data_IF_157300207417
#
_entry.id   IF_157300207417
#
_cell.length_a   1.000
_cell.length_b   1.000
_cell.length_c   1.000
_cell.angle_alpha   90.00
_cell.angle_beta   90.00
_cell.angle_gamma   90.00
#
_symmetry.space_group_name_H-M   'P 1'
#
loop_
_entity.id
_entity.type
_entity.pdbx_description
1 polymer ?
#
# COMPACT_ATOMS: atom_id res chain seq x y z
N UNK A 1 -8.25 3.26 -26.16
CA UNK A 1 -9.04 2.74 -25.06
C UNK A 1 -8.27 2.07 -24.36
N UNK A 2 -7.68 2.59 -22.86
CA UNK A 2 -6.74 1.61 -22.10
C UNK A 2 -7.33 0.57 -21.38
N UNK A 3 -6.32 -0.53 -21.54
CA UNK A 3 -7.21 -1.69 -21.04
C UNK A 3 -6.61 -1.57 -19.88
N UNK A 4 -6.99 -1.03 -18.23
CA UNK A 4 -6.30 -0.92 -17.18
C UNK A 4 -7.28 -1.75 -16.78
N UNK A 5 -6.62 -2.65 -15.55
CA UNK A 5 -7.22 -3.60 -14.56
C UNK A 5 -7.75 -2.80 -13.41
N UNK A 6 -8.69 -2.87 -13.07
CA UNK A 6 -9.31 -2.04 -11.47
C UNK A 6 -9.25 -3.59 -10.43
N UNK A 7 -8.35 -3.07 -9.18
CA UNK A 7 -8.68 -3.99 -7.98
C UNK A 7 -8.98 -3.15 -7.41
N UNK A 8 -10.74 -3.53 -6.67
CA UNK A 8 -11.43 -3.06 -5.26
C UNK A 8 -11.01 -3.87 -3.99
N UNK A 9 -10.70 -3.70 -3.05
CA UNK A 9 -10.06 -4.27 -1.48
C UNK A 9 -10.70 -5.17 -1.00
N UNK A 10 -11.53 -6.12 -1.87
CA UNK A 10 -12.15 -7.34 -1.22
C UNK A 10 -11.60 -8.39 -1.57
N UNK A 11 -11.02 -8.83 -2.00
CA UNK A 11 -10.43 -10.14 -2.88
C UNK A 11 -9.21 -10.68 -1.64
N UNK A 12 -9.68 -11.67 -1.12
CA UNK A 12 -9.22 -12.70 -0.29
C UNK A 12 -7.21 -12.88 -1.16
N UNK A 13 -6.09 -13.11 -0.78
CA UNK A 13 -5.23 -13.56 -1.25
C UNK A 13 -4.98 -14.51 -2.28
N UNK A 14 -5.43 -15.46 -2.28
CA UNK A 14 -5.76 -16.61 -3.28
C UNK A 14 -6.69 -15.76 -4.53
N UNK A 15 -7.57 -14.73 -4.37
CA UNK A 15 -8.71 -14.47 -5.60
C UNK A 15 -7.55 -13.50 -5.99
N UNK A 16 -6.78 -12.68 -5.54
CA UNK A 16 -6.11 -11.68 -6.31
C UNK A 16 -4.82 -12.41 -7.17
N UNK A 17 -4.16 -13.56 -6.94
CA UNK A 17 -3.39 -13.80 -7.80
C UNK A 17 -4.13 -14.56 -9.10
N UNK A 18 -4.98 -14.71 -8.89
CA UNK A 18 -5.92 -15.66 -10.29
C UNK A 18 -6.16 -14.44 -11.11
N UNK A 19 -6.84 -13.88 -10.45
CA UNK A 19 -7.23 -12.23 -11.04
C UNK A 19 -6.25 -11.61 -11.85
N UNK A 20 -5.28 -11.17 -11.05
CA UNK A 20 -3.87 -10.50 -12.07
C UNK A 20 -3.65 -11.59 -13.12
N UNK A 21 -3.41 -12.79 -12.72
CA UNK A 21 -2.85 -13.78 -14.04
C UNK A 21 -4.31 -13.85 -15.21
N UNK A 22 -5.48 -13.65 -14.99
CA UNK A 22 -6.30 -13.82 -16.00
C UNK A 22 -6.25 -11.79 -16.35
N UNK A 23 -5.49 -11.04 -15.63
CA UNK A 23 -5.65 -9.67 -16.56
C UNK A 23 -4.83 -9.42 -16.75
N UNK A 24 -3.55 -10.12 -16.69
CA UNK A 24 -2.33 -10.19 -17.43
C UNK A 24 -2.77 -10.98 -18.60
N UNK A 25 -3.29 -11.88 -18.80
CA UNK A 25 -3.41 -12.78 -19.85
C UNK A 25 -4.45 -11.88 -21.12
N UNK A 26 -5.36 -11.33 -20.32
CA UNK A 26 -5.88 -9.84 -21.73
C UNK A 26 -5.29 -9.27 -21.87
N UNK A 27 -3.73 -8.98 -21.74
CA UNK A 27 -2.90 -7.75 -22.20
C UNK A 27 -2.84 -6.58 -21.83
N UNK A 28 -3.73 -6.28 -20.36
CA UNK A 28 -3.63 -4.91 -19.83
C UNK A 28 -1.90 -4.30 -19.49
N UNK A 29 -2.04 -3.02 -19.49
CA UNK A 29 -0.40 -2.43 -19.51
C UNK A 29 -0.82 -1.67 -18.16
N UNK A 30 -1.71 -1.79 -17.96
CA UNK A 30 -1.04 -1.04 -15.86
C UNK A 30 -2.48 -1.65 -15.24
N UNK A 31 -2.51 -2.12 -14.31
CA UNK A 31 -2.92 -2.22 -12.64
C UNK A 31 -3.33 -0.86 -11.85
N UNK A 32 -4.69 -0.69 -11.67
CA UNK A 32 -5.23 0.45 -10.93
C UNK A 32 -5.56 -0.40 -9.88
N UNK A 33 -4.97 -0.35 -8.33
CA UNK A 33 -5.68 -1.22 -7.43
C UNK A 33 -5.08 -0.87 -5.74
N UNK A 34 -6.11 -0.88 -5.08
CA UNK A 34 -6.10 -1.21 -3.46
C UNK A 34 -5.39 -2.31 -3.05
N UNK A 35 -4.39 -2.22 -2.03
CA UNK A 35 -3.98 -3.64 -1.19
C UNK A 35 -3.99 -2.93 -0.33
N UNK A 36 -4.20 -4.26 1.08
CA UNK A 36 -3.40 -4.39 2.48
C UNK A 36 -2.02 -4.64 2.33
N UNK A 37 -1.63 -4.85 3.88
CA UNK A 37 -0.05 -5.02 4.19
C UNK A 37 0.05 -6.31 4.02
N UNK A 38 -0.47 -7.21 4.02
CA UNK A 38 -0.58 -8.96 3.64
C UNK A 38 -0.79 -9.04 2.06
N UNK A 39 -1.24 -8.26 1.34
CA UNK A 39 -1.15 -8.84 -0.37
C UNK A 39 0.14 -7.39 -0.61
N UNK A 40 0.31 -6.77 -0.15
CA UNK A 40 1.10 -5.64 -0.94
C UNK A 40 2.41 -6.64 -1.50
N UNK A 41 2.99 -7.14 -0.60
CA UNK A 41 4.26 -8.02 -1.37
C UNK A 41 4.29 -9.11 -2.50
N UNK A 42 2.90 -9.72 -2.57
CA UNK A 42 2.70 -10.57 -3.54
C UNK A 42 2.29 -9.56 -4.77
N UNK A 43 1.77 -8.41 -4.98
CA UNK A 43 1.14 -7.33 -5.87
C UNK A 43 2.67 -7.15 -6.38
N UNK A 44 3.21 -6.56 -5.86
CA UNK A 44 4.79 -5.79 -5.97
C UNK A 44 5.67 -6.87 -6.46
N UNK A 45 6.19 -8.10 -6.08
CA UNK A 45 6.49 -9.07 -6.96
C UNK A 45 5.95 -9.57 -8.49
N UNK A 46 4.71 -9.73 -8.45
CA UNK A 46 4.12 -9.87 -9.82
C UNK A 46 4.46 -8.64 -10.60
N UNK A 47 3.92 -7.38 -9.90
CA UNK A 47 4.41 -6.15 -11.27
C UNK A 47 5.58 -6.26 -11.53
N UNK A 48 6.40 -6.71 -10.89
CA UNK A 48 8.27 -6.55 -10.99
C UNK A 48 8.54 -7.55 -12.15
N UNK A 49 7.79 -8.95 -11.98
CA UNK A 49 8.26 -9.58 -12.49
C UNK A 49 7.57 -9.59 -13.92
N UNK A 50 6.66 -9.02 -14.09
CA UNK A 50 5.68 -9.05 -15.53
C UNK A 50 6.04 -7.55 -16.12
N UNK A 51 7.02 -6.61 -15.65
CA UNK A 51 7.09 -5.85 -15.84
C UNK A 51 5.31 -4.52 -15.96
N UNK A 52 4.73 -4.95 -15.49
CA UNK A 52 3.12 -3.91 -16.00
C UNK A 52 3.34 -3.42 -14.27
N UNK A 53 3.15 -2.16 -15.08
CA UNK A 53 2.52 -1.08 -13.79
C UNK A 53 1.48 -1.12 -13.07
N UNK A 54 1.53 -0.73 -11.84
CA UNK A 54 0.90 -1.23 -11.18
C UNK A 54 0.46 0.46 -10.01
N UNK A 55 -0.52 0.92 -10.40
CA UNK A 55 -1.30 2.17 -9.70
C UNK A 55 -1.89 2.30 -8.26
N UNK A 56 -1.62 2.65 -7.33
CA UNK A 56 -2.16 2.42 -5.86
C UNK A 56 -2.00 3.83 -5.10
N UNK A 57 -3.42 3.75 -4.77
CA UNK A 57 -3.35 5.12 -3.59
C UNK A 57 -2.91 5.14 -2.14
N UNK A 58 -2.91 3.44 -2.29
CA UNK A 58 -2.55 2.96 -0.74
C UNK A 58 -1.53 3.16 0.06
N UNK A 59 -0.99 2.92 1.39
CA UNK A 59 -0.18 3.22 2.01
C UNK A 59 0.99 2.63 1.37
N UNK A 60 2.28 3.71 1.19
CA UNK A 60 3.50 3.86 0.81
C UNK A 60 4.58 2.52 1.40
N UNK A 61 4.79 1.70 0.68
CA UNK A 61 5.93 0.49 1.09
C UNK A 61 7.05 1.25 1.32
N UNK A 62 7.88 0.91 2.62
CA UNK A 62 9.25 1.30 2.69
C UNK A 62 9.95 0.13 1.04
N UNK A 63 10.18 1.35 0.62
CA UNK A 63 11.10 0.61 -0.32
C UNK A 63 11.00 0.77 -1.96
N UNK A 64 11.84 1.48 -2.94
CA UNK A 64 11.24 1.75 -4.05
C UNK A 64 11.07 0.30 -4.78
N UNK A 65 9.95 0.12 -4.95
CA UNK A 65 9.46 -1.04 -6.36
C UNK A 65 9.69 -0.60 -7.54
N UNK A 66 10.51 -1.04 -8.60
CA UNK A 66 9.97 -0.53 -9.81
C UNK A 66 8.94 -0.98 -10.05
N UNK A 67 8.11 -0.32 -10.93
CA UNK A 67 6.83 -0.68 -11.80
C UNK A 67 5.18 -0.36 -10.30
N UNK A 68 6.52 -0.07 -9.24
CA UNK A 68 5.06 0.90 -8.94
C UNK A 68 4.86 1.92 -9.04
N UNK A 69 3.56 3.03 -8.95
CA UNK A 69 3.57 4.22 -8.98
C UNK A 69 2.17 4.57 -7.83
N UNK A 70 3.10 4.63 -6.47
CA UNK A 70 1.98 5.40 -5.18
C UNK A 70 1.86 6.50 -5.37
N UNK A 71 0.41 6.91 -5.46
CA UNK A 71 -0.61 8.38 -5.63
C UNK A 71 -0.35 8.57 -4.18
N UNK A 72 -0.04 8.37 -3.26
CA UNK A 72 -0.44 8.58 -1.32
C UNK A 72 0.86 8.93 -1.67
N UNK A 73 1.19 10.48 -1.04
CA UNK A 73 2.31 10.74 -0.45
C UNK A 73 2.96 10.57 1.55
N UNK A 74 3.73 10.54 1.33
CA UNK A 74 3.92 9.96 3.03
C UNK A 74 4.12 10.97 3.72
N UNK A 75 3.29 10.70 5.15
CA UNK A 75 2.52 11.11 6.06
C UNK A 75 3.72 11.36 7.20
N UNK A 76 4.47 10.60 7.42
CA UNK A 76 6.10 10.60 8.44
C UNK A 76 6.41 12.48 8.52
N UNK A 77 6.87 12.52 7.34
CA UNK A 77 7.42 14.02 7.14
C UNK A 77 6.55 14.79 7.89
N UNK A 78 5.16 14.87 7.40
CA UNK A 78 4.70 16.60 8.06
C UNK A 78 3.90 16.09 9.38
N UNK A 79 3.76 14.98 9.87
CA UNK A 79 3.71 14.32 11.26
C UNK A 79 4.84 14.66 12.40
N UNK A 80 6.33 14.48 11.99
CA UNK A 80 6.95 15.03 12.69
C UNK A 80 7.13 16.46 12.43
N UNK A 81 6.77 17.11 11.74
CA UNK A 81 6.91 18.68 11.26
C UNK A 81 6.02 19.47 12.82
N UNK A 82 4.86 18.70 12.72
CA UNK A 82 3.99 19.34 13.47
C UNK A 82 4.38 19.11 14.66
N UNK A 83 4.45 17.92 15.11
CA UNK A 83 5.48 17.62 16.17
C UNK A 83 6.50 18.48 16.79
N UNK A 84 7.27 19.25 15.74
CA UNK A 84 8.43 19.96 16.10
C UNK A 84 7.70 21.27 16.51
N UNK A 85 6.77 21.60 15.40
CA UNK A 85 6.13 22.40 15.37
C UNK A 85 5.64 23.02 17.25
N UNK A 86 4.85 22.33 17.66
CA UNK A 86 4.31 22.36 19.17
C UNK A 86 4.83 21.82 20.18
N UNK A 87 6.40 21.69 19.61
CA UNK A 87 7.55 21.05 20.73
C UNK A 87 7.05 20.12 22.11
N UNK A 88 6.11 18.86 21.12
CA UNK A 88 6.09 17.83 22.26
C UNK A 88 6.91 17.01 22.42
N UNK A 89 6.83 17.20 23.56
CA UNK A 89 8.05 16.22 24.42
C UNK A 89 7.13 14.85 25.02
N UNK A 90 6.09 15.13 25.29
CA UNK A 90 5.31 14.14 25.97
C UNK A 90 4.52 13.86 25.34
N UNK A 91 3.90 12.58 24.35
CA UNK A 91 2.72 12.47 23.80
C UNK A 91 2.31 10.98 23.47
N UNK A 92 1.08 10.80 23.55
CA UNK A 92 0.48 9.20 23.38
C UNK A 92 -0.20 8.96 21.80
N UNK A 93 0.92 7.89 21.57
CA UNK A 93 0.27 7.41 20.16
C UNK A 93 -0.12 6.35 19.71
N UNK A 94 -1.63 6.96 19.46
CA UNK A 94 -2.70 5.43 19.53
C UNK A 94 -2.76 5.26 17.68
N UNK A 95 -2.13 3.77 17.50
CA UNK A 95 -1.67 3.10 16.56
C UNK A 95 -2.79 1.96 15.43
N UNK A 96 -3.62 1.84 14.96
CA UNK A 96 -3.87 0.35 14.44
C UNK A 96 -2.57 0.11 13.53
N UNK A 97 -2.21 -1.67 13.97
CA UNK A 97 -1.53 -2.59 12.77
C UNK A 97 -2.65 -3.19 12.30
N UNK A 98 -3.63 -3.03 12.42
CA UNK A 98 -4.66 -3.96 11.25
C UNK A 98 -5.13 -5.11 11.66
N UNK A 99 -6.41 -5.25 12.44
CA UNK A 99 -6.82 -6.96 12.53
C UNK A 99 -5.75 -7.94 13.57
N UNK A 100 -6.01 -7.83 14.68
CA UNK A 100 -6.12 -9.03 15.63
C UNK A 100 -5.42 -8.08 16.86
N UNK A 101 -6.82 -8.10 17.57
CA UNK A 101 -6.89 -7.22 18.78
C UNK A 101 -5.60 -6.99 19.96
N UNK A 102 -5.00 -6.06 19.27
CA UNK A 102 -4.83 -5.17 21.19
C UNK A 102 -4.52 -4.06 20.24
N UNK A 103 -5.21 -2.62 20.69
CA UNK A 103 -4.78 -1.64 20.66
C UNK A 103 -3.45 -1.06 21.29
N UNK A 104 -2.17 -1.13 20.63
CA UNK A 104 -1.26 -0.30 21.22
C UNK A 104 -0.93 0.96 21.60
N UNK A 105 -0.87 1.13 22.92
CA UNK A 105 -0.82 2.60 23.13
C UNK A 105 1.20 3.16 22.83
N UNK A 106 1.45 3.52 21.99
CA UNK A 106 3.07 3.84 22.37
C UNK A 106 3.14 5.44 23.32
N UNK A 107 3.81 4.98 24.50
CA UNK A 107 4.18 6.07 25.06
C UNK A 107 5.63 6.80 24.60
N UNK A 108 5.76 7.95 23.90
CA UNK A 108 7.64 7.83 24.17
C UNK A 108 7.70 9.11 25.38
N UNK A 109 8.37 8.65 25.92
CA UNK A 109 8.90 9.54 27.14
C UNK A 109 10.36 10.55 26.68
#
# INVERSE_FOLDING_TARGET
MADTAVIYEHLRLLKLEKFVCSQYSRGVFAIFGLYDKRSVHTLTSFCSALHISLITPSFPTEGESQFVLQLRPSLQGALLSVLGHYKWNRFVFLYDTDRAGFRRCACKN
#
